data_IF_414570469186
#
_entry.id   IF_414570469186
#
_cell.length_a   1.000
_cell.length_b   1.000
_cell.length_c   1.000
_cell.angle_alpha   90.00
_cell.angle_beta   90.00
_cell.angle_gamma   90.00
#
_symmetry.space_group_name_H-M   'P 1'
#
loop_
_entity.id
_entity.type
_entity.pdbx_description
1 polymer ?
#
# COMPACT_ATOMS: atom_id res chain seq x y z
N UNK A 1 -31.90 -7.06 -9.69
CA UNK A 1 -30.42 -8.48 -9.34
C UNK A 1 -29.49 -7.57 -9.12
N UNK A 2 -29.05 -6.45 -10.20
CA UNK A 2 -27.91 -6.35 -10.12
C UNK A 2 -27.59 -5.56 -8.96
N UNK A 3 -27.69 -4.35 -9.05
CA UNK A 3 -27.98 -3.49 -7.37
C UNK A 3 -27.71 -3.99 -6.26
N UNK A 4 -28.68 -5.52 -6.15
CA UNK A 4 -28.30 -6.18 -4.83
C UNK A 4 -27.37 -6.83 -4.95
N UNK A 5 -26.37 -7.68 -6.26
CA UNK A 5 -25.19 -8.35 -5.69
C UNK A 5 -24.18 -7.10 -5.53
N UNK A 6 -23.97 -5.95 -5.98
CA UNK A 6 -23.39 -4.68 -6.32
C UNK A 6 -23.34 -4.42 -4.32
N UNK A 7 -24.12 -4.29 -4.04
CA UNK A 7 -24.43 -4.24 -3.08
C UNK A 7 -23.99 -5.16 -1.54
N UNK A 8 -24.33 -6.49 -1.77
CA UNK A 8 -23.93 -6.98 -0.77
C UNK A 8 -22.43 -7.28 -1.17
N UNK A 9 -21.62 -7.25 -2.43
CA UNK A 9 -20.25 -7.72 -3.04
C UNK A 9 -19.50 -6.33 -2.07
N UNK A 10 -19.88 -5.48 -2.36
CA UNK A 10 -19.29 -4.20 -0.94
C UNK A 10 -19.22 -4.43 0.22
N UNK A 11 -20.41 -4.45 0.78
CA UNK A 11 -20.52 -4.98 2.06
C UNK A 11 -19.19 -5.88 2.49
N UNK A 12 -19.12 -6.85 1.92
CA UNK A 12 -17.81 -8.13 2.08
C UNK A 12 -16.94 -7.49 2.03
N UNK A 13 -16.39 -6.69 1.20
CA UNK A 13 -15.37 -5.55 1.11
C UNK A 13 -15.21 -5.13 2.32
N UNK A 14 -16.29 -3.84 2.49
CA UNK A 14 -15.61 -3.32 3.47
C UNK A 14 -15.56 -3.95 5.10
N UNK A 15 -16.52 -4.91 5.50
CA UNK A 15 -15.87 -5.46 6.21
C UNK A 15 -14.45 -6.01 7.20
N UNK A 16 -13.76 -6.16 6.26
CA UNK A 16 -12.48 -7.04 6.36
C UNK A 16 -11.41 -6.40 5.94
N UNK A 17 -11.50 -5.38 4.44
CA UNK A 17 -10.36 -4.57 3.59
C UNK A 17 -9.91 -3.64 4.03
N UNK A 18 -10.44 -2.58 4.96
CA UNK A 18 -9.98 -1.90 5.86
C UNK A 18 -9.01 -2.16 7.25
N UNK A 19 -9.43 -3.08 7.83
CA UNK A 19 -8.79 -3.45 9.24
C UNK A 19 -7.57 -4.16 8.47
N UNK A 20 -7.60 -5.40 7.79
CA UNK A 20 -6.55 -6.00 6.71
C UNK A 20 -5.82 -5.05 6.52
N UNK A 21 -6.06 -4.46 5.89
CA UNK A 21 -4.96 -3.67 5.17
C UNK A 21 -4.41 -2.21 5.93
N UNK A 22 -4.86 -1.81 6.89
CA UNK A 22 -3.99 -1.02 8.30
C UNK A 22 -2.87 -2.59 9.17
N UNK A 23 -3.47 -3.61 8.72
CA UNK A 23 -2.69 -4.63 9.64
C UNK A 23 -1.32 -4.72 8.46
N UNK A 24 -1.46 -4.82 7.07
CA UNK A 24 -0.75 -5.55 5.85
C UNK A 24 0.29 -4.29 5.84
N UNK A 25 -0.54 -2.84 6.22
CA UNK A 25 0.70 -1.54 6.19
C UNK A 25 1.51 -1.63 7.31
N UNK A 26 0.73 -1.78 8.30
CA UNK A 26 1.63 -1.78 9.81
C UNK A 26 3.32 -3.16 9.71
N UNK A 27 2.75 -4.01 9.30
CA UNK A 27 3.78 -5.32 9.07
C UNK A 27 5.18 -4.92 9.16
N UNK A 28 5.48 -3.75 7.92
CA UNK A 28 6.90 -3.68 6.81
C UNK A 28 7.56 -2.59 8.32
N UNK A 29 6.30 -1.90 9.11
CA UNK A 29 6.96 -0.91 10.60
C UNK A 29 7.22 -2.17 11.27
N UNK A 30 6.50 -2.83 11.99
CA UNK A 30 6.51 -3.90 12.95
C UNK A 30 7.83 -5.03 12.80
N UNK A 31 8.12 -5.33 11.41
CA UNK A 31 9.39 -5.94 11.52
C UNK A 31 10.84 -5.45 11.21
N UNK A 32 10.82 -4.12 10.44
CA UNK A 32 11.84 -3.45 10.90
C UNK A 32 11.96 -2.87 11.75
N UNK A 33 11.27 -2.47 12.62
CA UNK A 33 11.30 -2.10 14.08
C UNK A 33 11.76 -2.93 14.86
N UNK A 34 11.68 -4.17 15.03
CA UNK A 34 11.77 -5.49 15.48
C UNK A 34 13.46 -6.00 15.23
N UNK A 35 13.84 -5.68 13.98
CA UNK A 35 14.93 -6.09 13.31
C UNK A 35 15.93 -4.76 13.94
N UNK A 36 15.78 -3.55 14.16
CA UNK A 36 16.70 -2.72 14.21
C UNK A 36 16.55 -2.63 16.37
N UNK A 37 15.92 -3.14 16.84
CA UNK A 37 15.84 -3.23 18.21
C UNK A 37 16.62 -4.64 18.55
N UNK A 38 17.10 -5.59 17.34
CA UNK A 38 17.58 -6.83 18.05
C UNK A 38 19.48 -6.00 17.74
N UNK A 39 19.48 -4.99 16.98
CA UNK A 39 20.58 -4.45 16.70
C UNK A 39 20.40 -3.23 16.58
N UNK A 40 20.35 -2.68 17.73
CA UNK A 40 20.44 -1.40 17.72
C UNK A 40 22.13 -0.60 17.38
N UNK A 41 23.37 -1.39 17.86
CA UNK A 41 24.47 -0.38 17.19
C UNK A 41 24.49 -0.58 15.89
N UNK A 42 24.09 -1.68 15.28
CA UNK A 42 24.95 -1.78 13.66
C UNK A 42 23.44 -0.18 13.29
N UNK A 43 22.31 -0.42 13.83
CA UNK A 43 21.68 0.51 13.01
C UNK A 43 22.01 1.97 13.04
N UNK A 44 22.72 2.23 14.05
CA UNK A 44 23.01 3.47 14.64
C UNK A 44 24.59 3.92 14.36
N UNK A 45 25.23 2.57 13.50
CA UNK A 45 26.70 3.02 12.87
C UNK A 45 26.21 2.84 11.62
N UNK A 46 25.20 2.50 10.34
CA UNK A 46 24.67 2.92 9.51
C UNK A 46 23.85 4.47 9.08
N UNK A 47 23.24 5.00 10.60
CA UNK A 47 22.73 6.27 10.16
C UNK A 47 24.30 7.25 10.43
N UNK A 48 25.09 6.54 11.18
CA UNK A 48 26.16 7.68 11.22
C UNK A 48 27.40 7.81 9.47
N UNK A 49 27.22 6.81 8.81
CA UNK A 49 27.43 6.38 7.74
C UNK A 49 26.47 7.53 6.84
N UNK A 50 25.54 7.41 7.14
CA UNK A 50 24.31 8.41 6.29
C UNK A 50 24.85 9.60 7.33
N UNK A 51 25.24 10.38 7.77
CA UNK A 51 25.84 11.53 7.87
C UNK A 51 24.45 11.33 9.08
N UNK A 52 23.68 11.03 9.61
CA UNK A 52 23.11 11.18 10.62
C UNK A 52 23.03 12.21 11.73
N UNK A 53 23.24 12.91 12.51
CA UNK A 53 23.90 13.50 13.96
C UNK A 53 23.35 12.89 14.85
N UNK A 54 23.92 12.89 16.09
CA UNK A 54 23.42 11.90 17.28
C UNK A 54 22.86 10.30 16.89
N UNK A 55 23.21 9.90 16.11
CA UNK A 55 22.65 8.74 15.76
C UNK A 55 22.49 7.45 17.20
N UNK A 56 23.42 7.86 17.61
CA UNK A 56 23.70 6.60 19.15
C UNK A 56 21.94 7.09 20.17
N UNK A 57 21.47 8.13 19.44
CA UNK A 57 20.37 8.10 20.96
C UNK A 57 19.67 8.46 19.53
N UNK A 58 19.07 8.60 18.11
CA UNK A 58 18.60 8.45 17.71
C UNK A 58 17.68 7.19 16.89
N UNK A 59 18.71 6.63 16.75
CA UNK A 59 18.13 5.29 17.01
C UNK A 59 17.17 4.78 17.46
N UNK A 60 17.31 4.80 18.92
CA UNK A 60 15.94 4.30 19.72
C UNK A 60 14.51 5.05 19.21
N UNK A 61 14.79 6.49 18.91
CA UNK A 61 13.30 7.59 18.39
C UNK A 61 12.82 6.45 17.00
N UNK A 62 14.22 6.20 16.15
CA UNK A 62 13.58 5.27 14.94
C UNK A 62 12.87 4.01 15.39
N UNK A 63 13.45 3.49 16.34
CA UNK A 63 12.78 1.71 17.05
C UNK A 63 11.42 2.37 17.26
N UNK A 64 11.46 3.54 17.90
CA UNK A 64 10.18 3.52 18.48
C UNK A 64 9.21 4.26 17.92
N UNK A 65 9.06 4.37 16.93
CA UNK A 65 8.17 4.63 15.85
C UNK A 65 8.17 3.99 15.42
N UNK A 66 8.92 3.06 14.48
CA UNK A 66 8.36 2.04 14.04
C UNK A 66 7.74 1.12 14.21
N UNK A 67 8.13 0.59 15.64
CA UNK A 67 7.56 -0.65 16.21
C UNK A 67 6.40 -0.38 16.67
N UNK A 68 6.33 1.49 18.02
CA UNK A 68 5.00 1.19 18.31
C UNK A 68 3.97 1.86 17.74
N UNK A 69 4.71 2.43 16.47
CA UNK A 69 3.69 3.42 15.24
C UNK A 69 3.23 2.49 14.57
N UNK A 70 3.90 1.25 14.19
CA UNK A 70 3.40 -0.04 13.77
C UNK A 70 2.25 -0.73 14.28
N UNK A 71 2.77 -1.02 15.54
CA UNK A 71 1.26 -1.87 16.69
C UNK A 71 0.15 -0.93 16.44
N UNK A 72 0.46 0.37 17.09
CA UNK A 72 -0.64 0.91 17.23
C UNK A 72 -1.82 1.46 15.94
N UNK A 73 -1.08 1.41 14.82
CA UNK A 73 -1.54 1.48 13.39
C UNK A 73 -2.34 -0.08 13.06
N UNK A 74 -1.91 -1.12 13.84
CA UNK A 74 -2.52 -2.49 13.38
C UNK A 74 -3.56 -2.81 14.29
N UNK A 75 -3.56 -1.92 15.75
CA UNK A 75 -4.63 -2.36 16.62
C UNK A 75 -5.79 -1.35 16.67
N UNK A 76 -5.53 -0.18 15.58
CA UNK A 76 -6.29 0.52 15.50
C UNK A 76 -6.29 1.83 16.56
N UNK A 77 -5.27 1.91 17.30
CA UNK A 77 -5.17 3.11 17.99
C UNK A 77 -4.77 4.47 17.57
N UNK A 78 -5.24 5.27 17.53
CA UNK A 78 -5.19 7.22 16.83
C UNK A 78 -4.65 6.76 15.62
N UNK A 79 -5.56 5.53 14.94
CA UNK A 79 -5.29 5.25 13.34
C UNK A 79 -4.23 6.51 12.71
N UNK A 80 -5.09 7.84 12.26
CA UNK A 80 -4.73 8.69 11.85
C UNK A 80 -3.81 9.28 12.33
N UNK A 81 -3.73 9.97 13.87
CA UNK A 81 -2.30 10.45 14.22
C UNK A 81 -0.90 9.69 14.30
N UNK A 82 -1.12 8.61 14.21
CA UNK A 82 -0.17 7.06 13.68
C UNK A 82 0.09 7.03 12.12
N UNK A 83 -1.06 7.17 11.14
CA UNK A 83 -0.55 6.91 10.14
C UNK A 83 0.20 8.32 9.54
N UNK A 84 -0.34 9.41 9.73
CA UNK A 84 0.71 10.88 9.85
C UNK A 84 1.98 10.63 10.55
N UNK A 85 2.25 9.71 11.45
CA UNK A 85 3.99 9.79 12.31
C UNK A 85 4.12 8.75 11.03
N UNK A 86 3.74 8.10 10.66
CA UNK A 86 4.24 6.95 10.08
C UNK A 86 5.07 7.37 8.88
N UNK A 87 3.81 8.39 7.87
CA UNK A 87 4.00 8.69 6.88
C UNK A 87 5.24 9.80 6.90
N UNK A 88 5.09 10.56 7.68
CA UNK A 88 6.29 11.33 7.85
C UNK A 88 7.67 10.65 8.38
N UNK A 89 7.47 9.79 8.84
CA UNK A 89 8.90 8.76 8.90
C UNK A 89 9.01 8.37 7.77
N UNK A 90 8.49 7.18 6.95
CA UNK A 90 8.66 7.06 6.02
C UNK A 90 8.77 8.15 4.72
N UNK A 91 8.73 8.80 4.84
CA UNK A 91 8.73 10.45 3.96
C UNK A 91 10.23 10.58 3.83
N UNK A 92 10.89 10.91 5.34
CA UNK A 92 12.35 10.89 5.13
C UNK A 92 13.11 10.12 5.01
N UNK A 93 12.77 8.82 5.59
CA UNK A 93 13.94 7.67 4.59
C UNK A 93 13.98 7.50 3.53
N UNK A 94 12.74 7.48 2.80
CA UNK A 94 12.42 7.60 1.40
C UNK A 94 13.54 8.80 0.49
N UNK A 95 13.50 9.94 1.18
CA UNK A 95 14.36 11.12 0.89
C UNK A 95 16.12 10.67 0.85
N UNK A 96 16.08 10.07 2.05
CA UNK A 96 17.00 9.63 2.64
C UNK A 96 18.27 8.82 2.14
N UNK A 97 17.51 7.34 1.80
CA UNK A 97 17.95 6.20 1.75
C UNK A 97 17.44 6.06 0.29
N UNK A 98 16.78 6.10 -0.62
CA UNK A 98 16.70 6.03 -1.88
C UNK A 98 16.39 7.14 -2.83
N UNK A 99 17.30 7.85 -3.02
CA UNK A 99 17.70 9.07 -3.73
C UNK A 99 18.41 8.69 -4.93
N UNK A 100 17.78 7.90 -5.67
CA UNK A 100 17.92 7.46 -7.00
C UNK A 100 18.72 8.40 -7.71
N UNK A 101 18.28 9.68 -8.05
CA UNK A 101 19.00 10.86 -8.62
C UNK A 101 20.47 10.71 -8.35
N UNK A 102 21.04 10.41 -7.48
CA UNK A 102 22.69 10.64 -7.24
C UNK A 102 23.20 9.07 -7.41
N UNK A 103 22.19 8.29 -8.39
CA UNK A 103 23.02 7.15 -8.79
C UNK A 103 22.73 7.19 -9.77
N UNK A 104 23.44 5.94 -11.31
CA UNK A 104 23.47 5.47 -12.04
C UNK A 104 23.46 4.26 -12.27
N UNK A 105 23.14 3.66 -13.77
CA UNK A 105 22.90 2.01 -14.45
C UNK A 105 21.85 1.91 -13.38
N UNK A 106 22.26 0.45 -13.16
CA UNK A 106 21.85 -1.10 -12.18
C UNK A 106 21.40 -0.47 -11.01
N UNK A 107 22.27 0.22 -10.60
CA UNK A 107 21.76 1.05 -8.92
C UNK A 107 20.83 1.88 -8.99
N UNK A 108 21.25 2.86 -10.03
CA UNK A 108 19.67 3.74 -9.78
C UNK A 108 18.31 3.50 -10.66
N UNK A 109 18.45 1.91 -10.79
CA UNK A 109 17.08 1.59 -11.00
C UNK A 109 16.58 0.65 -9.91
N UNK A 110 17.24 0.16 -9.27
CA UNK A 110 17.14 -0.59 -8.12
C UNK A 110 16.79 0.31 -6.98
N UNK A 111 17.02 1.86 -6.69
CA UNK A 111 16.87 2.62 -5.86
C UNK A 111 15.40 3.32 -6.51
N UNK A 112 15.17 3.41 -7.91
CA UNK A 112 13.89 3.86 -8.34
C UNK A 112 12.99 3.42 -8.17
N UNK A 113 13.10 1.64 -7.66
CA UNK A 113 11.98 1.34 -7.58
C UNK A 113 12.01 0.84 -5.90
N UNK A 114 12.72 0.67 -5.36
CA UNK A 114 12.43 1.04 -4.20
C UNK A 114 11.73 3.07 -3.70
N UNK A 115 12.12 3.41 -4.13
CA UNK A 115 11.41 4.80 -3.98
C UNK A 115 9.91 4.59 -4.58
N UNK A 116 9.59 3.98 -5.94
CA UNK A 116 8.20 3.97 -5.96
C UNK A 116 7.60 2.97 -5.06
N UNK A 117 7.98 2.49 -4.46
CA UNK A 117 7.43 1.14 -3.36
C UNK A 117 6.97 1.82 -2.55
N UNK A 118 7.94 2.72 -1.95
CA UNK A 118 7.88 3.79 -0.59
C UNK A 118 6.88 4.84 -0.89
N UNK A 119 6.24 5.32 -1.99
CA UNK A 119 5.48 6.23 -2.56
C UNK A 119 4.48 5.44 -2.81
N UNK A 120 4.06 4.28 -3.13
CA UNK A 120 2.79 4.09 -2.64
C UNK A 120 2.56 3.71 -1.41
N UNK A 121 2.99 3.48 -0.51
CA UNK A 121 3.00 3.12 0.93
C UNK A 121 2.41 4.02 1.45
N UNK A 122 3.50 5.78 1.45
CA UNK A 122 3.07 7.05 1.47
C UNK A 122 1.69 7.28 1.00
N UNK A 123 1.26 7.24 -0.07
CA UNK A 123 -0.27 6.85 -0.80
C UNK A 123 -0.86 6.32 0.36
N UNK A 124 -0.89 4.92 0.90
CA UNK A 124 -1.27 4.52 1.60
C UNK A 124 -2.02 5.16 2.85
N UNK A 125 -0.43 5.67 3.52
CA UNK A 125 -0.55 6.11 4.83
C UNK A 125 -1.23 7.44 5.02
N UNK A 126 -1.11 8.42 4.01
CA UNK A 126 -1.54 9.37 3.33
C UNK A 126 -3.36 9.30 3.46
N UNK A 127 -3.87 8.28 2.97
CA UNK A 127 -4.89 7.90 2.64
C UNK A 127 -6.04 7.55 4.02
N UNK A 128 -5.09 6.86 4.92
CA UNK A 128 -5.74 6.43 5.96
C UNK A 128 -5.75 8.11 7.16
N UNK A 129 -4.24 8.35 6.98
CA UNK A 129 -4.25 9.61 8.14
C UNK A 129 -5.51 10.82 7.79
N UNK A 130 -6.21 10.92 6.19
CA UNK A 130 -6.92 11.42 6.05
C UNK A 130 -8.65 11.17 5.80
N UNK A 131 -8.88 9.84 5.81
CA UNK A 131 -10.26 9.16 5.97
C UNK A 131 -10.82 9.91 6.86
N UNK A 132 -10.92 10.53 7.69
CA UNK A 132 -12.25 11.35 8.30
C UNK A 132 -12.26 12.71 7.71
N UNK A 133 -11.34 13.43 7.41
CA UNK A 133 -11.50 14.94 6.85
C UNK A 133 -12.70 15.31 6.13
N UNK A 134 -14.00 16.03 6.64
CA UNK A 134 -15.39 16.01 5.87
C UNK A 134 -14.82 16.36 4.16
N UNK A 135 -16.17 15.39 3.34
CA UNK A 135 -15.87 14.67 2.13
C UNK A 135 -15.74 16.15 0.86
N UNK A 136 -15.88 17.58 1.33
CA UNK A 136 -15.36 18.27 0.19
C UNK A 136 -14.38 19.04 0.68
N UNK A 137 -13.38 18.87 0.87
CA UNK A 137 -11.88 18.84 0.86
C UNK A 137 -10.90 17.56 0.55
N UNK A 138 -11.90 16.03 0.76
CA UNK A 138 -10.83 14.93 0.53
C UNK A 138 -10.82 13.98 -0.97
N UNK A 139 -11.80 14.76 -1.77
CA UNK A 139 -11.61 14.01 -3.70
C UNK A 139 -10.55 14.53 -3.66
N UNK A 140 -9.78 15.73 -4.05
CA UNK A 140 -8.63 15.68 -4.72
C UNK A 140 -7.42 14.90 -4.01
N UNK A 141 -7.42 15.01 -2.69
CA UNK A 141 -6.53 14.21 -1.66
C UNK A 141 -6.68 12.87 -1.78
N UNK A 142 -7.75 12.85 -2.44
CA UNK A 142 -7.86 10.67 -2.45
C UNK A 142 -7.79 10.44 -3.78
N UNK A 143 -8.04 11.39 -4.49
CA UNK A 143 -6.72 11.00 -5.85
C UNK A 143 -6.15 11.32 -5.54
N UNK A 144 -4.92 11.76 -4.98
CA UNK A 144 -3.45 12.06 -5.01
C UNK A 144 -2.86 10.91 -4.59
N UNK A 145 -3.98 10.05 -3.34
CA UNK A 145 -2.89 9.03 -2.74
C UNK A 145 -3.34 7.97 -3.42
N UNK A 146 -4.40 7.51 -4.01
CA UNK A 146 -4.98 6.65 -5.40
C UNK A 146 -3.56 7.27 -6.09
N UNK A 147 -2.87 8.06 -6.74
CA UNK A 147 -2.10 7.99 -7.97
C UNK A 147 -0.94 7.76 -7.33
N UNK A 148 -0.02 7.88 -6.13
CA UNK A 148 0.86 8.11 -5.29
C UNK A 148 0.75 6.11 -5.02
N UNK A 149 -0.43 5.19 -5.19
CA UNK A 149 -0.37 3.85 -5.05
C UNK A 149 -0.26 3.35 -6.30
N UNK A 150 -1.11 3.58 -7.50
CA UNK A 150 -0.47 3.36 -8.52
C UNK A 150 0.21 3.85 -9.81
N UNK A 151 1.03 4.81 -9.01
CA UNK A 151 2.43 5.23 -10.18
C UNK A 151 3.33 4.07 -10.03
N UNK A 152 3.51 3.53 -9.30
CA UNK A 152 4.13 1.96 -9.24
C UNK A 152 3.54 1.13 -10.44
N UNK A 153 3.05 0.24 -10.23
CA UNK A 153 1.69 -0.71 -11.46
C UNK A 153 1.85 0.22 -12.65
N UNK A 154 1.89 1.28 -13.09
CA UNK A 154 2.30 2.38 -14.34
C UNK A 154 3.59 1.93 -14.67
N UNK A 155 4.25 2.29 -13.91
CA UNK A 155 6.02 2.19 -14.58
C UNK A 155 6.71 1.21 -14.39
N UNK A 156 5.89 -0.18 -13.94
CA UNK A 156 6.24 -1.36 -14.02
C UNK A 156 5.67 -1.95 -15.51
N UNK A 157 4.31 -1.56 -15.47
CA UNK A 157 3.48 -1.78 -17.21
C UNK A 157 3.79 -1.45 -17.71
N UNK A 158 4.47 -0.02 -18.19
CA UNK A 158 5.24 0.79 -19.37
C UNK A 158 5.98 0.12 -19.24
N UNK A 159 6.87 -0.68 -18.68
CA UNK A 159 8.45 -0.86 -18.91
C UNK A 159 9.65 0.32 -18.20
N UNK A 160 9.13 1.03 -17.55
CA UNK A 160 10.08 2.03 -17.30
C UNK A 160 10.86 1.33 -16.26
N UNK A 161 10.46 0.27 -15.68
CA UNK A 161 11.33 -0.67 -14.58
C UNK A 161 11.99 -1.74 -15.23
N UNK A 162 12.57 -2.13 -15.52
CA UNK A 162 13.30 -2.88 -16.43
C UNK A 162 12.44 -4.37 -16.32
N UNK A 163 11.77 -4.87 -17.08
CA UNK A 163 11.37 -6.54 -16.85
C UNK A 163 12.24 -7.81 -16.53
N UNK A 164 13.43 -7.40 -17.25
CA UNK A 164 14.42 -8.60 -17.90
C UNK A 164 14.87 -9.65 -16.26
N UNK A 165 15.12 -9.20 -15.01
CA UNK A 165 14.71 -10.03 -14.04
C UNK A 165 12.99 -10.70 -13.94
N UNK A 166 12.43 -10.12 -14.03
CA UNK A 166 10.90 -10.52 -13.72
C UNK A 166 10.57 -11.79 -14.85
N UNK A 167 11.06 -12.07 -15.78
CA UNK A 167 11.06 -13.01 -16.33
C UNK A 167 12.04 -14.67 -16.01
N UNK A 168 13.11 -14.06 -15.89
CA UNK A 168 13.70 -15.40 -15.27
C UNK A 168 13.33 -15.84 -13.94
N UNK A 169 12.94 -14.93 -12.93
CA UNK A 169 11.96 -15.55 -11.95
C UNK A 169 10.91 -16.04 -11.93
N UNK A 170 10.22 -15.78 -13.07
CA UNK A 170 8.59 -16.83 -13.33
C UNK A 170 9.23 -17.57 -14.14
N UNK A 171 10.03 -18.38 -15.07
CA UNK A 171 10.65 -19.56 -15.21
C UNK A 171 11.10 -20.41 -14.33
N UNK A 172 12.23 -19.67 -13.58
CA UNK A 172 12.93 -20.22 -12.07
C UNK A 172 11.34 -20.58 -11.17
N UNK A 173 10.51 -20.21 -10.90
CA UNK A 173 9.37 -20.00 -10.27
C UNK A 173 8.44 -21.63 -10.69
N UNK A 174 8.87 -22.46 -11.85
CA UNK A 174 7.95 -22.90 -12.61
C UNK A 174 7.15 -22.98 -13.95
N UNK A 175 7.47 -21.53 -13.86
CA UNK A 175 6.33 -21.06 -15.48
C UNK A 175 7.07 -21.83 -16.93
N UNK A 176 6.25 -22.40 -17.59
CA UNK A 176 6.84 -22.89 -19.03
C UNK A 176 7.83 -21.34 -19.87
N UNK A 177 9.03 -21.71 -19.99
CA UNK A 177 9.32 -20.64 -20.90
C UNK A 177 9.05 -20.05 -21.96
N UNK A 178 8.24 -20.56 -22.79
CA UNK A 178 7.02 -20.57 -23.73
C UNK A 178 6.08 -19.77 -23.29
N UNK A 179 5.73 -19.76 -21.86
CA UNK A 179 4.77 -18.72 -21.52
C UNK A 179 5.02 -17.22 -20.56
N UNK A 180 6.25 -17.54 -20.32
CA UNK A 180 6.94 -16.38 -20.04
C UNK A 180 6.37 -14.74 -20.13
N UNK A 181 6.79 -15.10 -21.45
CA UNK A 181 6.66 -13.52 -22.23
C UNK A 181 4.80 -13.18 -22.07
N UNK A 182 4.10 -14.06 -22.22
CA UNK A 182 2.86 -13.96 -22.13
C UNK A 182 2.12 -13.50 -20.69
N UNK A 183 2.72 -14.48 -19.87
CA UNK A 183 2.42 -13.88 -18.70
C UNK A 183 2.86 -12.85 -17.78
N UNK A 184 4.07 -11.79 -18.64
CA UNK A 184 4.42 -10.87 -18.43
C UNK A 184 3.25 -9.77 -18.75
N UNK A 185 3.34 -9.80 -20.04
CA UNK A 185 1.98 -9.78 -21.01
C UNK A 185 1.00 -9.27 -19.89
N UNK A 186 0.68 -10.10 -19.82
CA UNK A 186 -1.02 -10.44 -19.18
C UNK A 186 -0.60 -9.60 -17.36
N UNK A 187 0.52 -9.86 -16.72
CA UNK A 187 0.78 -9.03 -15.78
C UNK A 187 0.72 -6.95 -16.03
N UNK A 188 1.52 -6.60 -17.56
CA UNK A 188 1.26 -5.51 -17.09
C UNK A 188 -0.21 -4.71 -17.63
N UNK A 189 -1.10 -5.92 -18.39
CA UNK A 189 -2.42 -5.42 -18.84
C UNK A 189 -3.22 -5.40 -17.33
N UNK A 190 -2.76 -6.19 -16.65
CA UNK A 190 -3.51 -6.05 -15.13
C UNK A 190 -3.01 -5.28 -14.55
N UNK A 191 -1.66 -4.69 -14.43
CA UNK A 191 -1.75 -3.04 -13.79
C UNK A 191 -2.29 -2.04 -14.36
N UNK A 192 -2.28 -2.30 -16.07
CA UNK A 192 -2.53 -0.83 -16.34
C UNK A 192 -4.39 -0.36 -15.85
N UNK A 193 -5.19 -2.07 -16.42
CA UNK A 193 -6.53 -2.14 -16.02
C UNK A 193 -6.58 -1.24 -14.72
N UNK A 194 -6.03 -2.01 -13.36
CA UNK A 194 -5.88 -2.32 -12.20
C UNK A 194 -6.00 -0.29 -12.11
N UNK A 195 -4.68 0.26 -12.39
CA UNK A 195 -4.38 1.33 -12.07
C UNK A 195 -5.45 2.38 -12.48
N UNK A 196 -5.99 2.31 -13.90
CA UNK A 196 -6.66 3.38 -14.18
C UNK A 196 -7.84 2.90 -13.26
N UNK A 197 -8.83 1.72 -13.27
CA UNK A 197 -9.72 1.92 -12.60
C UNK A 197 -10.08 2.16 -10.83
N UNK A 198 -8.57 2.32 -10.68
CA UNK A 198 -8.26 2.74 -8.95
C UNK A 198 -8.13 4.42 -9.07
N UNK A 199 -7.63 5.26 -10.51
CA UNK A 199 -7.78 6.26 -10.70
C UNK A 199 -9.32 7.16 -10.59
N UNK A 200 -10.01 5.82 -11.10
CA UNK A 200 -11.61 6.40 -11.89
C UNK A 200 -12.79 7.36 -10.95
N UNK A 201 -13.42 8.13 -11.10
CA UNK A 201 -14.17 9.11 -10.39
C UNK A 201 -15.59 7.85 -9.65
N UNK A 202 -15.73 7.25 -10.02
CA UNK A 202 -16.93 5.53 -9.36
C UNK A 202 -16.53 4.91 -8.60
N UNK A 203 -16.66 4.93 -7.21
CA UNK A 203 -16.26 4.00 -6.25
C UNK A 203 -16.26 2.44 -6.47
N UNK A 204 -17.15 1.65 -7.21
CA UNK A 204 -17.09 0.52 -7.75
C UNK A 204 -15.90 0.21 -8.75
N UNK A 205 -15.62 0.80 -9.34
CA UNK A 205 -13.94 0.95 -10.79
C UNK A 205 -12.94 0.86 -9.51
N UNK A 206 -13.19 2.14 -8.40
CA UNK A 206 -12.08 1.60 -7.46
C UNK A 206 -11.54 0.80 -6.61
N UNK A 207 -12.57 0.50 -6.32
CA UNK A 207 -13.03 -0.84 -5.63
C UNK A 207 -12.30 -2.07 -6.32
N UNK A 208 -12.73 -2.02 -7.98
CA UNK A 208 -12.37 -3.38 -8.46
C UNK A 208 -10.69 -3.41 -9.06
N UNK A 209 -10.53 -2.03 -9.47
CA UNK A 209 -9.23 -1.39 -9.26
C UNK A 209 -8.28 -1.80 -8.54
N UNK A 210 -8.46 -1.57 -7.40
CA UNK A 210 -7.78 -1.82 -5.85
C UNK A 210 -7.59 -3.51 -5.50
N UNK A 211 -8.71 -4.19 -5.67
CA UNK A 211 -8.74 -5.73 -5.74
C UNK A 211 -8.43 -6.35 -6.50
N UNK A 212 -8.09 -6.07 -7.91
CA UNK A 212 -7.12 -6.35 -9.30
C UNK A 212 -5.50 -6.42 -8.98
N UNK A 213 -5.25 -5.08 -8.38
CA UNK A 213 -4.05 -4.94 -8.22
C UNK A 213 -3.66 -5.60 -7.15
N UNK A 214 -4.38 -5.89 -5.89
CA UNK A 214 -4.10 -6.29 -4.70
C UNK A 214 -3.74 -8.09 -4.95
N UNK A 215 -4.80 -8.72 -5.97
CA UNK A 215 -4.79 -10.27 -6.29
C UNK A 215 -4.14 -10.30 -7.20
N UNK A 216 -3.60 -9.01 -7.78
CA UNK A 216 -1.97 -9.77 -8.70
C UNK A 216 -1.11 -9.69 -7.85
N UNK A 217 -0.94 -9.01 -6.75
CA UNK A 217 0.39 -8.53 -5.88
C UNK A 217 0.88 -9.67 -5.25
N UNK A 218 -0.33 -10.75 -4.62
CA UNK A 218 -0.01 -11.49 -3.88
C UNK A 218 0.84 -12.98 -4.53
N UNK A 219 0.11 -13.28 -5.75
CA UNK A 219 1.39 -14.35 -6.06
C UNK A 219 2.42 -14.14 -6.51
N UNK A 220 2.84 -12.50 -7.46
CA UNK A 220 3.68 -12.37 -7.27
C UNK A 220 4.91 -11.99 -6.34
N UNK A 221 4.34 -11.33 -5.08
CA UNK A 221 5.03 -11.68 -4.10
C UNK A 221 5.66 -13.05 -3.83
N UNK A 222 4.44 -13.89 -3.51
CA UNK A 222 5.46 -15.15 -3.20
C UNK A 222 5.90 -15.37 -4.06
N UNK A 223 5.98 -15.44 -4.93
CA UNK A 223 7.22 -15.97 -6.04
C UNK A 223 8.24 -15.08 -5.96
N UNK A 224 8.25 -14.12 -6.63
CA UNK A 224 9.65 -13.23 -6.58
C UNK A 224 10.21 -13.00 -5.32
N UNK A 225 9.73 -13.02 -4.23
CA UNK A 225 9.90 -12.67 -3.05
C UNK A 225 10.17 -13.21 -2.00
N UNK A 226 10.18 -14.79 -2.34
CA UNK A 226 10.12 -15.90 -1.10
C UNK A 226 11.43 -15.57 -0.42
N UNK A 227 11.70 -14.81 0.42
CA UNK A 227 12.23 -14.96 1.65
C UNK A 227 12.99 -16.14 1.94
N UNK A 228 12.10 -17.42 2.77
CA UNK A 228 12.03 -18.41 3.18
C UNK A 228 12.83 -19.11 1.84
N UNK A 229 13.38 -18.93 1.11
CA UNK A 229 14.21 -19.73 0.11
C UNK A 229 15.14 -18.64 -0.56
N UNK A 230 15.69 -17.75 0.63
CA UNK A 230 16.76 -16.62 -0.21
C UNK A 230 17.87 -17.10 0.92
N UNK A 231 19.15 -17.08 0.02
CA UNK A 231 20.34 -17.28 0.76
C UNK A 231 20.63 -16.25 1.49
N UNK A 232 21.34 -16.47 2.32
CA UNK A 232 21.95 -15.49 3.68
C UNK A 232 21.97 -14.40 3.22
N UNK A 233 22.85 -13.64 1.94
CA UNK A 233 23.10 -12.40 1.81
C UNK A 233 21.75 -11.98 1.02
N UNK A 234 21.36 -12.58 1.14
CA UNK A 234 19.74 -11.97 -0.19
C UNK A 234 18.50 -12.18 0.94
N UNK A 235 18.72 -12.77 2.24
CA UNK A 235 17.18 -12.98 3.10
C UNK A 235 16.86 -11.16 3.39
N UNK A 236 17.62 -10.53 4.36
CA UNK A 236 16.70 -9.12 4.14
C UNK A 236 16.56 -8.50 3.08
N UNK A 237 16.92 -8.56 1.96
CA UNK A 237 16.65 -7.64 0.84
C UNK A 237 15.41 -8.15 0.42
N UNK A 238 15.04 -9.45 0.15
CA UNK A 238 13.99 -10.21 -0.14
C UNK A 238 13.04 -10.03 0.95
N UNK A 239 13.20 -10.21 2.21
CA UNK A 239 12.33 -9.68 3.33
C UNK A 239 11.49 -8.48 3.42
N UNK A 240 12.59 -7.47 2.89
CA UNK A 240 12.03 -6.11 2.70
C UNK A 240 11.05 -5.82 1.65
N UNK A 241 11.63 -6.42 0.35
CA UNK A 241 10.62 -5.96 -0.74
C UNK A 241 9.49 -7.10 -0.70
N UNK A 242 9.58 -8.42 0.24
CA UNK A 242 8.41 -8.55 0.61
C UNK A 242 7.30 -8.06 1.22
N UNK A 243 7.77 -7.46 2.46
CA UNK A 243 6.99 -6.74 2.99
C UNK A 243 6.46 -5.28 2.42
N UNK A 244 7.24 -4.61 1.63
CA UNK A 244 7.18 -3.45 1.04
C UNK A 244 5.63 -3.77 0.65
N UNK A 245 6.03 -5.15 -0.27
CA UNK A 245 4.91 -5.05 -1.13
C UNK A 245 3.06 -5.76 -0.74
N UNK A 246 3.52 -6.46 0.34
CA UNK A 246 2.94 -6.83 1.38
C UNK A 246 2.18 -5.27 2.12
N UNK A 247 2.74 -4.29 2.20
CA UNK A 247 2.16 -2.92 2.50
C UNK A 247 1.76 -2.48 1.53
N UNK A 248 1.70 -2.59 0.39
CA UNK A 248 1.49 -1.97 -1.14
C UNK A 248 -0.10 -2.63 -1.14
N UNK A 249 -0.45 -4.03 -1.27
CA UNK A 249 -1.75 -4.20 -0.76
C UNK A 249 -2.23 -4.13 0.11
N UNK A 250 -1.77 -3.72 1.69
CA UNK A 250 -2.86 -3.16 2.35
C UNK A 250 -3.18 -2.36 2.21
N UNK A 251 -2.30 -1.18 1.27
CA UNK A 251 -2.59 0.54 0.66
C UNK A 251 -4.07 0.15 0.08
N UNK A 252 -3.84 -0.70 -0.77
CA UNK A 252 -4.92 -0.95 -1.60
C UNK A 252 -6.21 -1.54 -0.91
N UNK A 253 -6.09 -2.33 -0.03
CA UNK A 253 -7.26 -3.06 0.96
C UNK A 253 -7.59 -1.39 1.58
N UNK A 254 -7.01 -0.61 1.83
CA UNK A 254 -7.88 0.79 2.91
C UNK A 254 -8.67 1.01 2.08
N UNK A 255 -7.65 1.73 0.90
CA UNK A 255 -8.57 2.48 -0.82
C UNK A 255 -10.30 1.65 -0.80
N UNK A 256 -9.95 0.03 -0.80
CA UNK A 256 -10.90 -0.91 -1.07
C UNK A 256 -12.40 -0.73 -0.07
N UNK A 257 -11.95 -0.57 1.07
CA UNK A 257 -12.64 -0.53 2.46
C UNK A 257 -13.59 0.77 2.70
N UNK A 258 -12.63 1.69 2.06
CA UNK A 258 -13.11 3.35 2.17
C UNK A 258 -14.21 3.33 0.83
N UNK A 259 -13.84 3.26 -0.37
CA UNK A 259 -15.03 3.46 -1.43
C UNK A 259 -16.04 2.27 -0.80
N UNK A 260 -16.09 1.07 -0.86
CA UNK A 260 -17.21 0.28 -0.01
C UNK A 260 -18.03 1.05 0.57
N UNK A 261 -17.46 1.38 1.55
CA UNK A 261 -18.12 1.79 2.82
C UNK A 261 -19.31 3.01 2.61
N UNK A 262 -18.71 4.28 1.40
CA UNK A 262 -19.66 5.49 1.08
C UNK A 262 -21.22 5.10 0.66
N UNK A 263 -21.83 3.70 0.55
CA UNK A 263 -23.13 3.72 0.23
C UNK A 263 -23.70 3.81 1.47
N UNK A 264 -23.60 3.57 2.64
CA UNK A 264 -24.53 3.83 3.70
C UNK A 264 -24.89 4.99 4.00
N UNK A 265 -23.83 6.35 3.72
CA UNK A 265 -24.10 7.54 4.20
C UNK A 265 -25.11 8.62 3.06
N UNK A 266 -25.38 7.78 2.21
CA UNK A 266 -26.40 8.91 1.52
C UNK A 266 -27.85 7.77 0.80
N UNK A 267 -27.58 6.29 1.24
CA UNK A 267 -28.92 5.66 1.45
C UNK A 267 -30.19 6.11 2.26
N UNK A 268 -29.58 6.63 3.20
CA UNK A 268 -30.42 7.03 4.54
C UNK A 268 -31.05 8.08 4.68
N UNK A 269 -31.27 9.13 3.98
CA UNK A 269 -31.86 10.03 3.48
C UNK A 269 -33.47 9.68 2.85
N UNK A 270 -33.94 8.75 2.39
CA UNK A 270 -35.12 8.57 1.59
C UNK A 270 -36.24 8.16 1.94
N UNK A 271 -36.29 7.59 3.23
CA UNK A 271 -37.12 7.23 4.38
C UNK A 271 -37.77 8.14 5.41
N UNK A 272 -37.66 9.20 6.12
CA UNK A 272 -38.44 9.77 6.79
C UNK A 272 -38.78 11.20 6.64
N UNK A 273 -39.15 10.77 5.92
CA UNK A 273 -40.53 12.32 5.41
C UNK A 273 -41.98 11.41 4.35
N UNK A 274 -42.69 10.85 5.24
CA UNK A 274 -44.29 9.92 4.11
C UNK A 274 -44.88 9.49 5.81
N UNK A 275 -44.86 10.35 6.81
CA UNK A 275 -46.00 9.99 7.69
C UNK A 275 -45.91 10.79 8.91
N UNK A 276 -46.84 11.30 8.71
CA UNK A 276 -47.88 12.37 9.66
C UNK A 276 -48.73 13.38 8.89
N UNK A 277 -49.58 13.17 7.94
CA UNK A 277 -50.71 13.91 7.48
C UNK A 277 -51.95 13.25 7.72
N UNK A 278 -52.92 13.92 8.13
CA UNK A 278 -54.77 13.37 8.14
C UNK A 278 -54.89 12.06 9.00
N UNK A 279 -55.76 12.50 10.34
CA UNK A 279 -57.02 12.32 10.71
C UNK A 279 -57.18 13.81 11.93
N UNK A 280 -58.08 14.22 10.73
CA UNK A 280 -59.07 14.55 11.05
C UNK A 280 -60.14 15.16 12.47
N UNK A 281 -61.07 16.48 12.32
CA UNK A 281 -61.70 16.81 13.18
C UNK A 281 -62.62 15.68 14.16
N UNK A 282 -62.34 15.65 15.58
CA UNK A 282 -63.82 15.51 15.64
C UNK A 282 -63.48 16.16 17.14
#
# INVERSE_FOLDING_TARGET
MIALFTNRFLDLVQRWSWMLGCVLVALIFIVSGWGKLMNPHGTAAFMRDAGIPLSGALVYVVIAVELLGGVALAVGFRRQSVALLLLLFLAVMTLSLHNFWHYAGQEQQGQFVQFLKNTAILGGLLFVASAHYKWKYSVGLSFVCRLMIALIFFMNAFGVVSQERSAHELVLAGAPEQLAPLLIRAGQVTQVIGGVLLLFPKRVAVVIGALLLAGFMVPATLTAHAFWSATPDMYSAQLTNFLKNTAIVGSLLTVAGYFAQLAERFGSKGTAKGDVGVRAND
#
